data_IF_974737621165
#
_entry.id   IF_974737621165
#
_cell.length_a   1.000
_cell.length_b   1.000
_cell.length_c   1.000
_cell.angle_alpha   90.00
_cell.angle_beta   90.00
_cell.angle_gamma   90.00
#
_symmetry.space_group_name_H-M   'P 1'
#
loop_
_entity.id
_entity.type
_entity.pdbx_description
1 polymer ?
#
# COMPACT_ATOMS: atom_id res chain seq x y z
N UNK A 1 -6.86 7.14 -25.74
CA UNK A 1 -5.46 6.67 -25.19
C UNK A 1 -4.68 5.84 -25.64
N UNK A 2 -4.24 5.74 -26.53
CA UNK A 2 -3.26 4.49 -26.92
C UNK A 2 -2.81 3.56 -25.96
N UNK A 3 -2.05 2.63 -25.97
CA UNK A 3 -1.09 1.76 -24.70
C UNK A 3 0.19 2.99 -24.71
N UNK A 4 0.40 2.92 -23.84
CA UNK A 4 1.98 3.64 -23.04
C UNK A 4 3.16 2.73 -23.58
N UNK A 5 4.19 3.08 -24.16
CA UNK A 5 4.90 2.79 -24.78
C UNK A 5 5.61 2.07 -24.29
N UNK A 6 6.34 0.47 -24.26
CA UNK A 6 6.59 -0.34 -23.18
C UNK A 6 8.37 0.29 -22.73
N UNK A 7 9.01 0.57 -24.00
CA UNK A 7 10.27 1.36 -23.92
C UNK A 7 9.87 2.83 -24.35
N UNK A 8 10.80 4.05 -23.58
CA UNK A 8 10.98 5.15 -24.15
C UNK A 8 12.11 5.48 -25.25
N UNK A 9 11.86 6.37 -26.17
CA UNK A 9 12.83 6.66 -27.70
C UNK A 9 14.27 6.34 -27.35
N UNK A 10 14.59 6.82 -25.46
CA UNK A 10 15.84 6.49 -25.47
C UNK A 10 16.21 5.44 -24.87
N UNK A 11 15.42 4.35 -24.59
CA UNK A 11 15.32 2.71 -24.39
C UNK A 11 15.37 2.57 -22.88
N UNK A 12 14.25 3.77 -21.89
CA UNK A 12 14.12 3.79 -20.71
C UNK A 12 12.54 3.07 -20.78
N UNK A 13 12.88 1.77 -19.58
CA UNK A 13 11.30 1.62 -19.39
C UNK A 13 10.38 2.45 -18.92
N UNK A 14 9.19 2.98 -19.65
CA UNK A 14 8.40 4.20 -19.35
C UNK A 14 7.71 3.93 -17.78
N UNK A 15 7.89 2.80 -17.56
CA UNK A 15 6.46 2.07 -16.21
C UNK A 15 7.48 1.71 -15.05
N UNK A 16 9.17 2.42 -15.20
CA UNK A 16 9.83 2.71 -13.85
C UNK A 16 10.29 4.14 -13.83
N UNK A 17 9.16 5.09 -14.69
CA UNK A 17 9.47 6.53 -14.28
C UNK A 17 8.23 6.46 -13.07
N UNK A 18 8.93 7.67 -12.24
CA UNK A 18 8.30 8.37 -11.53
C UNK A 18 6.94 8.95 -11.70
N UNK A 19 5.93 8.80 -10.99
CA UNK A 19 4.41 9.02 -11.46
C UNK A 19 4.02 9.57 -9.97
N UNK A 20 2.53 10.10 -9.98
CA UNK A 20 1.84 10.53 -8.65
C UNK A 20 1.71 9.39 -8.17
N UNK A 21 1.62 9.59 -6.78
CA UNK A 21 1.11 8.49 -5.52
C UNK A 21 0.44 7.79 -5.83
N UNK A 22 0.04 6.79 -5.52
CA UNK A 22 -1.87 5.83 -6.00
C UNK A 22 -1.84 6.10 -4.34
N UNK A 23 -3.79 6.17 -4.42
CA UNK A 23 -4.49 5.75 -3.36
C UNK A 23 -5.39 5.07 -3.70
N UNK A 24 -5.74 3.63 -3.47
CA UNK A 24 -7.24 3.03 -3.33
C UNK A 24 -7.76 2.42 -2.46
N UNK A 25 -8.45 3.72 -1.88
CA UNK A 25 -9.84 3.05 -0.58
C UNK A 25 -10.55 2.45 -0.98
N UNK A 26 -10.53 1.38 0.38
CA UNK A 26 -11.94 0.78 0.12
C UNK A 26 -13.04 1.41 0.73
N UNK A 27 -14.47 1.35 0.62
CA UNK A 27 -15.35 1.45 1.30
C UNK A 27 -15.06 1.46 2.88
N UNK A 28 -15.56 2.39 3.52
CA UNK A 28 -15.98 2.26 4.90
C UNK A 28 -16.31 0.73 5.98
N UNK A 29 -15.37 0.38 6.56
CA UNK A 29 -15.84 -0.54 7.31
C UNK A 29 -15.87 -0.50 8.87
N UNK A 30 -16.45 -1.33 9.84
CA UNK A 30 -16.36 -1.80 11.47
C UNK A 30 -16.11 -3.08 10.91
N UNK A 31 -15.10 -3.46 12.37
CA UNK A 31 -14.54 -4.69 12.55
C UNK A 31 -14.13 -4.47 14.41
N UNK A 32 -14.58 -5.81 14.54
CA UNK A 32 -14.10 -6.07 15.83
C UNK A 32 -13.25 -6.19 16.25
N UNK A 33 -12.26 -6.85 17.65
CA UNK A 33 -11.09 -6.85 17.42
C UNK A 33 -10.94 -8.08 17.61
N UNK A 34 -12.15 -9.45 17.69
CA UNK A 34 -12.16 -10.62 17.12
C UNK A 34 -12.35 -11.05 16.00
N UNK A 35 -12.57 -9.44 15.08
CA UNK A 35 -12.60 -10.26 13.84
C UNK A 35 -11.02 -10.09 13.05
N UNK A 36 -11.57 -10.68 11.61
CA UNK A 36 -10.52 -10.71 10.51
C UNK A 36 -10.39 -10.27 9.30
N UNK A 37 -9.27 -9.88 8.53
CA UNK A 37 -9.19 -8.91 7.59
C UNK A 37 -8.64 -10.05 7.17
N UNK A 38 -8.63 -9.96 5.21
CA UNK A 38 -7.74 -11.25 4.85
C UNK A 38 -7.79 -10.02 3.34
N UNK A 39 -6.16 -10.04 2.82
CA UNK A 39 -6.41 -9.83 1.28
C UNK A 39 -5.08 -10.01 0.54
N UNK A 40 -5.22 -10.47 -0.53
CA UNK A 40 -3.77 -10.73 -1.21
C UNK A 40 -3.31 -9.64 -2.07
N UNK A 41 -1.76 -9.75 -2.21
CA UNK A 41 -0.76 -9.24 -2.78
C UNK A 41 -0.30 -10.16 -4.30
N UNK A 42 0.39 -9.29 -5.25
CA UNK A 42 1.16 -10.19 -6.24
C UNK A 42 2.20 -8.93 -6.67
N UNK A 43 3.24 -9.43 -6.73
CA UNK A 43 4.66 -8.43 -6.98
C UNK A 43 5.01 -7.43 -5.87
N UNK A 44 5.49 -6.37 -5.78
CA UNK A 44 5.10 -5.13 -4.90
C UNK A 44 6.94 -5.04 -4.47
N UNK A 45 7.13 -3.87 -3.93
CA UNK A 45 8.13 -3.38 -3.35
C UNK A 45 8.31 -3.00 -1.88
N UNK A 46 8.90 -3.07 -1.20
CA UNK A 46 8.96 -2.37 0.30
C UNK A 46 9.72 -1.61 0.82
N UNK A 47 10.47 -0.65 -0.20
CA UNK A 47 11.92 0.25 0.95
C UNK A 47 10.92 1.04 1.49
N UNK A 48 10.87 1.73 2.67
CA UNK A 48 10.48 3.03 2.98
C UNK A 48 9.44 3.42 3.23
N UNK A 49 8.20 2.76 3.75
CA UNK A 49 7.22 2.93 4.33
C UNK A 49 7.85 3.61 5.82
N UNK A 50 7.49 4.77 6.14
CA UNK A 50 7.92 5.05 7.91
C UNK A 50 6.06 5.88 8.14
N UNK A 51 5.70 5.33 8.98
CA UNK A 51 4.46 5.57 9.43
C UNK A 51 4.23 6.60 9.98
N UNK A 52 5.13 7.17 10.89
CA UNK A 52 5.40 8.03 11.81
C UNK A 52 5.49 9.31 11.08
N UNK A 53 6.43 9.40 9.77
CA UNK A 53 6.61 10.03 9.36
C UNK A 53 5.35 10.32 8.13
N UNK A 54 4.58 9.70 7.93
CA UNK A 54 3.57 9.66 6.60
C UNK A 54 2.15 10.27 7.63
N UNK A 55 2.00 9.95 8.93
CA UNK A 55 1.06 10.42 9.98
C UNK A 55 1.32 11.99 9.81
N UNK A 56 2.79 12.14 10.06
CA UNK A 56 3.06 13.52 10.43
C UNK A 56 3.06 14.48 9.36
N UNK A 57 3.35 13.98 8.41
CA UNK A 57 3.52 14.76 6.95
C UNK A 57 2.99 14.83 5.29
N UNK A 58 2.25 13.39 5.67
CA UNK A 58 1.55 12.82 4.44
C UNK A 58 1.68 12.00 3.61
N UNK A 59 2.03 11.57 2.59
CA UNK A 59 2.25 10.50 1.80
C UNK A 59 3.09 11.83 0.41
N UNK A 60 3.63 10.72 -0.22
CA UNK A 60 5.28 12.19 -0.76
C UNK A 60 3.75 12.43 -1.91
N UNK A 61 3.94 13.20 -2.63
CA UNK A 61 3.03 13.47 -3.74
C UNK A 61 3.54 13.09 -5.02
N UNK A 62 5.18 12.53 -4.78
CA UNK A 62 5.38 11.58 -6.15
C UNK A 62 6.22 10.39 -5.90
N UNK A 63 6.56 9.19 -6.82
CA UNK A 63 6.83 7.70 -6.59
C UNK A 63 8.52 8.22 -6.73
N UNK A 64 9.16 7.49 -5.70
CA UNK A 64 10.52 7.50 -5.97
C UNK A 64 11.41 6.36 -5.98
N UNK A 65 12.26 5.93 -6.19
CA UNK A 65 13.35 4.19 -6.02
C UNK A 65 13.15 3.53 -4.21
N UNK A 66 12.96 4.90 -3.55
CA UNK A 66 12.83 4.28 -1.90
C UNK A 66 11.33 4.03 -1.76
N UNK A 67 10.56 4.20 -2.49
CA UNK A 67 9.06 3.98 -2.16
C UNK A 67 8.20 2.94 -1.79
N UNK A 68 7.15 2.69 -1.63
CA UNK A 68 6.74 1.35 -0.92
C UNK A 68 5.14 1.29 -1.77
N UNK A 69 4.42 -0.22 -1.99
CA UNK A 69 3.65 -0.90 -2.50
C UNK A 69 3.28 -1.14 -1.81
N UNK A 70 1.81 -1.56 -1.15
CA UNK A 70 1.11 -1.89 -0.21
C UNK A 70 -0.31 -2.18 0.61
N UNK A 71 -0.96 -2.11 1.22
CA UNK A 71 -2.07 -2.38 1.94
C UNK A 71 -1.84 -1.48 3.11
N UNK A 72 -2.57 -0.16 3.49
CA UNK A 72 -2.53 0.54 5.00
C UNK A 72 -3.77 -0.10 5.87
N UNK A 73 -3.78 -0.27 7.02
CA UNK A 73 -5.14 -0.26 7.76
C UNK A 73 -4.94 1.47 8.21
N UNK A 74 -6.20 1.79 7.61
CA UNK A 74 -6.32 3.71 7.92
C UNK A 74 -7.92 4.15 9.11
N UNK A 75 -7.57 4.80 10.06
CA UNK A 75 -8.68 5.40 10.94
C UNK A 75 -9.38 6.15 10.37
N UNK A 76 -10.68 6.03 9.80
CA UNK A 76 -11.82 6.52 9.00
C UNK A 76 -11.37 8.38 9.91
N UNK A 77 -11.91 8.52 10.73
CA UNK A 77 -12.13 9.48 11.50
C UNK A 77 -10.86 10.47 11.99
N UNK A 78 -9.68 10.01 12.08
CA UNK A 78 -8.57 10.75 12.52
C UNK A 78 -8.22 11.14 10.61
N UNK A 79 -8.15 9.90 10.09
CA UNK A 79 -7.21 9.54 9.05
C UNK A 79 -5.95 9.16 8.93
N UNK A 80 -5.40 8.52 10.10
CA UNK A 80 -4.04 7.79 10.76
C UNK A 80 -4.27 6.30 9.72
N UNK A 81 -2.74 6.28 9.60
CA UNK A 81 -2.46 4.64 9.04
C UNK A 81 -1.83 4.50 10.61
N UNK A 82 -2.58 2.82 10.62
CA UNK A 82 -2.27 2.50 11.65
C UNK A 82 -1.24 1.44 11.56
N UNK A 83 -1.40 0.81 10.40
CA UNK A 83 0.02 -0.12 10.15
C UNK A 83 -0.20 -0.48 8.40
N UNK A 84 1.15 -1.15 7.93
CA UNK A 84 1.37 -0.99 6.46
C UNK A 84 1.82 -2.31 6.04
N UNK A 85 0.95 -2.73 5.77
CA UNK A 85 1.11 -4.51 4.99
C UNK A 85 1.71 -4.45 3.41
N UNK A 86 3.23 -5.19 3.65
CA UNK A 86 3.92 -5.41 2.40
C UNK A 86 3.64 -7.05 2.32
N UNK A 87 4.06 -7.53 0.89
CA UNK A 87 4.51 -8.73 0.68
C UNK A 87 6.06 -9.25 1.64
N UNK A 88 6.34 -10.31 1.82
CA UNK A 88 7.56 -10.64 2.37
C UNK A 88 9.05 -10.52 1.62
N UNK A 89 8.77 -10.26 0.29
CA UNK A 89 9.62 -10.65 -0.61
C UNK A 89 9.27 -9.82 -1.89
N UNK A 90 10.33 -8.33 -2.31
CA UNK A 90 10.15 -7.67 -3.66
C UNK A 90 9.60 -9.16 -4.78
N UNK A 91 8.70 -8.08 -5.65
CA UNK A 91 8.66 -8.61 -6.98
C UNK A 91 8.54 -9.58 -7.39
N UNK A 92 8.00 -10.83 -6.09
CA UNK A 92 7.53 -11.95 -6.29
C UNK A 92 6.25 -12.26 -7.23
N UNK A 93 6.12 -13.77 -7.25
CA UNK A 93 5.10 -13.93 -8.65
C UNK A 93 3.98 -14.71 -8.38
N UNK A 94 4.16 -15.27 -6.94
CA UNK A 94 2.95 -15.74 -6.37
C UNK A 94 2.48 -14.54 -5.91
N UNK A 95 0.65 -15.23 -5.32
CA UNK A 95 0.14 -14.18 -4.65
C UNK A 95 0.35 -15.08 -2.73
N UNK A 96 0.37 -13.96 -2.32
CA UNK A 96 0.67 -13.87 -0.96
C UNK A 96 -0.51 -12.99 0.20
N UNK A 97 -1.37 -13.86 0.61
CA UNK A 97 -2.42 -13.80 1.62
C UNK A 97 -1.79 -13.11 2.79
N UNK A 98 -2.22 -12.29 2.91
CA UNK A 98 -1.82 -11.41 4.27
C UNK A 98 -3.45 -11.26 5.59
N UNK A 99 -2.82 -12.12 6.35
CA UNK A 99 -4.40 -12.02 7.44
C UNK A 99 -3.81 -11.44 8.44
N UNK A 100 -4.82 -10.45 9.30
CA UNK A 100 -4.68 -9.50 10.38
C UNK A 100 -5.65 -10.23 10.99
N UNK A 101 -5.10 -11.12 12.09
CA UNK A 101 -6.10 -11.89 13.16
C UNK A 101 -6.65 -11.05 14.55
N UNK A 102 -7.54 -11.59 15.40
CA UNK A 102 -7.23 -11.23 16.98
C UNK A 102 -6.44 -10.47 17.28
N UNK A 103 -4.89 -11.10 17.60
CA UNK A 103 -3.86 -10.41 17.78
C UNK A 103 -3.51 -9.52 17.14
N UNK A 104 -3.27 -9.01 16.11
CA UNK A 104 -3.06 -8.24 15.54
C UNK A 104 -3.90 -6.92 16.06
N UNK A 105 -5.53 -6.96 15.72
CA UNK A 105 -6.32 -6.29 15.79
C UNK A 105 -6.29 -5.41 16.89
N UNK A 106 -6.94 -6.40 17.95
CA UNK A 106 -6.97 -5.97 19.48
C UNK A 106 -5.45 -4.94 20.20
N UNK A 107 -4.82 -5.03 19.45
CA UNK A 107 -3.83 -3.26 19.57
C UNK A 107 -3.47 -1.97 18.94
N UNK A 108 -4.35 -2.07 17.46
CA UNK A 108 -4.78 -1.64 16.90
C UNK A 108 -5.88 -1.05 16.72
N UNK A 109 -6.85 -1.57 16.45
CA UNK A 109 -8.37 -0.86 16.42
C UNK A 109 -9.18 -0.55 18.07
N UNK A 110 -9.81 0.75 17.63
CA UNK A 110 -10.84 0.93 19.02
C UNK A 110 -12.23 0.59 18.72
N UNK A 111 -12.90 0.90 19.83
CA UNK A 111 -14.53 0.43 19.75
C UNK A 111 -15.20 1.18 19.11
N UNK A 112 -16.12 0.86 18.37
CA UNK A 112 -17.01 2.12 17.39
C UNK A 112 -16.59 3.24 16.67
N UNK A 113 -14.90 2.65 16.21
CA UNK A 113 -14.76 3.31 15.22
C UNK A 113 -14.41 2.58 13.61
N UNK A 114 -14.33 3.32 12.92
CA UNK A 114 -14.75 2.76 11.34
C UNK A 114 -12.81 2.84 10.43
N UNK A 115 -12.99 1.96 9.63
CA UNK A 115 -11.52 2.40 9.07
C UNK A 115 -12.02 1.50 7.69
N UNK A 116 -10.58 1.91 6.83
CA UNK A 116 -10.58 1.78 5.35
C UNK A 116 -9.13 0.87 5.11
N UNK A 117 -9.22 0.26 3.98
CA UNK A 117 -7.69 -0.91 3.14
C UNK A 117 -7.52 0.32 2.57
N UNK A 118 -6.54 1.40 2.50
CA UNK A 118 -5.63 1.91 1.64
C UNK A 118 -4.64 0.81 0.74
N UNK A 119 -4.91 0.78 -0.61
CA UNK A 119 -3.57 0.39 -1.30
C UNK A 119 -3.13 1.52 -1.88
N UNK A 120 -1.48 1.68 -1.47
CA UNK A 120 -0.93 2.96 -1.93
C UNK A 120 0.06 1.94 -2.62
N UNK A 121 0.80 2.91 -3.38
CA UNK A 121 2.01 3.06 -4.32
C UNK A 121 2.70 4.47 -4.79
N UNK A 122 3.79 4.63 -4.27
CA UNK A 122 4.46 5.59 -4.80
C UNK A 122 6.14 4.72 -4.65
N UNK A 123 6.51 3.40 -5.11
CA UNK A 123 7.64 3.25 -5.58
C UNK A 123 7.53 3.25 -7.15
N UNK A 124 8.75 3.93 -7.81
CA UNK A 124 8.69 4.10 -9.31
C UNK A 124 10.26 3.26 -9.21
N UNK A 125 10.45 2.19 -10.36
CA UNK A 125 11.54 1.08 -10.70
C UNK A 125 11.54 0.19 -11.55
N UNK A 126 11.71 -0.80 -11.70
CA UNK A 126 11.85 -2.04 -12.18
C UNK A 126 11.27 -3.07 -11.76
N UNK A 127 10.85 -2.71 -10.05
CA UNK A 127 9.99 -3.97 -9.39
C UNK A 127 8.16 -3.02 -9.02
N UNK A 128 8.12 -2.17 -9.57
CA UNK A 128 7.28 -0.97 -8.99
C UNK A 128 5.60 -1.23 -9.63
N UNK A 129 5.39 -3.09 -9.57
CA UNK A 129 4.04 -3.47 -10.34
C UNK A 129 3.31 -4.09 -8.94
N UNK A 130 2.84 -4.00 -8.76
CA UNK A 130 1.42 -4.93 -7.27
C UNK A 130 -0.03 -4.92 -8.27
N UNK A 131 -0.76 -6.29 -7.86
CA UNK A 131 -1.90 -6.38 -7.93
C UNK A 131 -2.21 -6.96 -6.71
#
# INVERSE_FOLDING_TARGET
IGPVPFEAEDGTNTRDNAHSTLVVRSPEFKIYQDGLISFALIGGSKPGFDIDEINASGLPESSDGNGSIGVALRKASTGEYLNFYTRAENGGQAWETIILGENELRGMIEFDESYTLDFIDYHSGGWGWAG
#
